data_IF_276697343351
#
_entry.id   IF_276697343351
#
_cell.length_a   1.000
_cell.length_b   1.000
_cell.length_c   1.000
_cell.angle_alpha   90.00
_cell.angle_beta   90.00
_cell.angle_gamma   90.00
#
_symmetry.space_group_name_H-M   'P 1'
#
loop_
_entity.id
_entity.type
_entity.pdbx_description
1 polymer ?
#
# COMPACT_ATOMS: atom_id res chain seq x y z
N UNK A 1 16.52 -3.29 -7.83
CA UNK A 1 16.79 -1.76 -8.34
C UNK A 1 17.81 -1.36 -6.98
N UNK A 2 18.83 -0.64 -7.64
CA UNK A 2 19.69 -0.03 -6.48
C UNK A 2 18.77 1.02 -5.85
N UNK A 3 19.36 1.39 -4.11
CA UNK A 3 18.75 2.56 -4.36
C UNK A 3 19.19 4.07 -5.16
N UNK A 4 18.34 4.81 -5.16
CA UNK A 4 18.51 6.26 -6.04
C UNK A 4 17.89 7.00 -4.97
N UNK A 5 19.39 7.98 -4.26
CA UNK A 5 18.84 9.09 -3.34
C UNK A 5 18.65 10.28 -4.42
N UNK A 6 18.60 10.30 -5.22
CA UNK A 6 18.23 11.57 -6.55
C UNK A 6 16.56 11.79 -6.20
N UNK A 7 16.20 10.30 -7.09
CA UNK A 7 14.82 10.33 -6.68
C UNK A 7 14.23 10.25 -5.54
N UNK A 8 14.51 9.41 -4.35
CA UNK A 8 14.39 9.34 -3.33
C UNK A 8 13.67 10.63 -2.22
N UNK A 9 14.77 11.81 -3.06
CA UNK A 9 14.63 13.39 -2.74
C UNK A 9 13.79 14.01 -3.17
N UNK A 10 13.63 13.43 -4.34
CA UNK A 10 12.62 14.43 -5.27
C UNK A 10 10.88 13.70 -4.51
N UNK A 11 10.84 12.69 -4.47
CA UNK A 11 9.91 12.20 -4.33
C UNK A 11 9.17 12.78 -2.67
N UNK A 12 10.19 12.87 -1.54
CA UNK A 12 9.95 13.25 -0.62
C UNK A 12 9.90 14.95 -0.93
N UNK A 13 10.29 15.63 -1.67
CA UNK A 13 9.83 17.11 -1.83
C UNK A 13 8.12 17.36 -2.40
N UNK A 14 8.38 15.95 -3.70
CA UNK A 14 6.75 15.90 -3.91
C UNK A 14 5.54 15.75 -2.88
N UNK A 15 6.10 15.02 -1.96
CA UNK A 15 5.19 14.71 -1.10
C UNK A 15 5.09 15.97 -0.06
N UNK A 16 5.94 16.33 0.26
CA UNK A 16 5.88 17.86 1.19
C UNK A 16 4.99 18.77 0.57
N UNK A 17 5.42 18.86 -0.93
CA UNK A 17 4.53 19.71 -1.45
C UNK A 17 2.87 19.68 -2.36
N UNK A 18 2.76 18.58 -1.94
CA UNK A 18 1.53 17.96 -2.41
C UNK A 18 0.32 18.85 -1.99
N UNK A 19 -0.62 19.26 -2.55
CA UNK A 19 -2.07 19.77 -2.36
C UNK A 19 -2.99 18.74 -1.87
N UNK A 20 -2.60 17.40 -2.55
CA UNK A 20 -3.57 16.51 -2.33
C UNK A 20 -2.57 15.25 -2.65
N UNK A 21 -3.02 14.54 -1.17
CA UNK A 21 -1.96 12.95 -1.50
C UNK A 21 -2.83 11.83 -1.20
N UNK A 22 -3.12 10.87 -1.88
CA UNK A 22 -3.81 9.76 -1.89
C UNK A 22 -2.59 8.53 -1.63
N UNK A 23 -3.52 7.98 -0.97
CA UNK A 23 -2.48 6.98 -0.20
C UNK A 23 -3.35 5.59 -0.51
N UNK A 24 -2.46 4.72 -1.20
CA UNK A 24 -2.69 3.12 -1.57
C UNK A 24 -2.38 2.22 -0.55
N UNK A 25 -3.18 2.06 0.28
CA UNK A 25 -3.24 0.76 1.36
C UNK A 25 -4.01 -0.75 0.89
N UNK A 26 -3.34 -1.71 0.52
CA UNK A 26 -3.52 -3.05 -0.29
C UNK A 26 -2.45 -3.78 -0.54
N UNK A 27 -3.10 -4.82 -1.18
CA UNK A 27 -2.38 -6.24 -1.17
C UNK A 27 -1.36 -6.02 -2.47
N UNK A 28 -0.97 -7.85 -3.06
CA UNK A 28 -0.63 -8.00 -4.43
C UNK A 28 -0.93 -7.03 -5.70
N UNK A 29 -2.25 -6.77 -5.53
CA UNK A 29 -2.99 -6.36 -6.89
C UNK A 29 -2.74 -4.87 -7.20
N UNK A 30 -2.54 -4.29 -5.90
CA UNK A 30 -2.14 -2.96 -6.01
C UNK A 30 0.03 -2.27 -5.63
N UNK A 31 0.28 -3.37 -5.50
CA UNK A 31 1.72 -3.43 -4.95
C UNK A 31 2.55 -2.75 -6.52
N UNK A 32 3.55 -1.98 -5.81
CA UNK A 32 4.71 -1.39 -7.08
C UNK A 32 5.75 -3.03 -6.98
N UNK A 33 5.98 -3.62 -8.03
CA UNK A 33 6.85 -4.34 -8.29
C UNK A 33 8.45 -3.79 -8.80
N UNK A 34 9.55 -4.56 -8.86
CA UNK A 34 11.01 -4.32 -9.47
C UNK A 34 10.91 -4.35 -10.80
N UNK A 35 11.18 -3.88 -11.79
CA UNK A 35 11.58 -3.96 -13.81
C UNK A 35 11.70 -5.20 -13.60
N UNK A 36 12.70 -6.38 -13.15
CA UNK A 36 13.06 -7.60 -13.05
C UNK A 36 11.78 -8.90 -12.96
N UNK A 37 10.69 -7.98 -12.73
CA UNK A 37 9.07 -8.75 -12.28
C UNK A 37 8.35 -8.33 -13.44
N UNK A 38 8.63 -7.53 -14.27
CA UNK A 38 7.84 -7.37 -15.02
C UNK A 38 7.41 -8.70 -16.10
N UNK A 39 6.13 -9.31 -16.43
CA UNK A 39 4.96 -7.98 -16.44
C UNK A 39 4.32 -7.68 -15.15
N UNK A 40 4.70 -8.33 -14.07
CA UNK A 40 3.75 -8.38 -13.09
C UNK A 40 3.98 -6.69 -12.38
N UNK A 41 2.81 -6.48 -12.10
CA UNK A 41 2.71 -4.97 -11.59
C UNK A 41 1.04 -4.79 -11.02
N UNK A 42 0.86 -3.89 -10.17
CA UNK A 42 -0.33 -3.83 -9.38
C UNK A 42 -0.45 -2.51 -9.74
N UNK A 43 -2.37 -2.23 -9.84
CA UNK A 43 -2.72 -1.19 -10.36
C UNK A 43 -2.23 -0.02 -9.63
N UNK A 44 -2.14 0.21 -8.54
CA UNK A 44 -1.15 1.37 -7.62
C UNK A 44 -0.17 1.76 -8.48
N UNK A 45 1.34 1.05 -9.25
CA UNK A 45 2.09 1.15 -9.27
C UNK A 45 1.85 2.41 -10.60
N UNK A 46 0.86 1.90 -11.32
CA UNK A 46 0.77 3.07 -12.56
C UNK A 46 -0.71 4.20 -12.22
N UNK A 47 -1.22 4.27 -10.99
CA UNK A 47 -2.17 4.95 -10.73
C UNK A 47 -1.84 6.76 -10.92
N UNK A 48 -0.51 7.05 -10.28
CA UNK A 48 0.00 8.27 -10.62
C UNK A 48 -0.27 9.03 -12.08
N UNK A 49 -0.36 7.97 -12.90
CA UNK A 49 -0.09 8.40 -14.68
C UNK A 49 -1.55 8.87 -15.04
N UNK A 50 -2.58 8.86 -14.22
CA UNK A 50 -3.81 9.06 -14.17
C UNK A 50 -4.54 10.80 -14.04
N UNK A 51 -3.35 11.37 -13.20
CA UNK A 51 -3.38 12.66 -12.87
C UNK A 51 -2.31 13.73 -13.66
N UNK A 52 -2.97 15.04 -13.88
CA UNK A 52 -1.85 15.48 -14.69
C UNK A 52 -1.00 16.27 -14.05
N UNK A 53 -0.14 16.15 -14.62
CA UNK A 53 1.07 16.99 -14.13
C UNK A 53 1.39 17.53 -12.88
N UNK A 54 0.42 19.13 -13.10
CA UNK A 54 0.56 19.91 -12.41
C UNK A 54 -1.25 19.92 -11.78
N UNK A 55 -1.01 19.23 -11.63
CA UNK A 55 -2.92 19.02 -10.38
C UNK A 55 -2.31 18.91 -9.24
N UNK A 56 -0.73 18.68 -8.76
CA UNK A 56 -0.43 18.62 -7.01
C UNK A 56 -1.02 17.66 -6.68
N UNK A 57 -1.82 16.66 -7.16
CA UNK A 57 -2.27 15.32 -6.68
C UNK A 57 -0.46 14.61 -6.66
N UNK A 58 -0.43 13.65 -5.58
CA UNK A 58 1.04 12.95 -5.50
C UNK A 58 0.26 11.33 -5.11
N UNK A 59 0.12 10.48 -5.49
CA UNK A 59 0.21 9.47 -5.34
C UNK A 59 1.36 8.20 -4.23
N UNK A 60 0.66 8.26 -3.16
CA UNK A 60 1.53 7.35 -2.34
C UNK A 60 1.29 5.77 -2.07
N UNK A 61 2.12 5.02 -3.04
CA UNK A 61 1.55 3.52 -2.99
C UNK A 61 1.68 2.31 -2.08
N UNK A 62 1.43 2.37 -0.75
CA UNK A 62 1.96 1.89 0.81
C UNK A 62 1.65 0.10 0.31
N UNK A 63 0.80 -0.49 -0.73
CA UNK A 63 0.19 -1.40 -1.15
C UNK A 63 1.93 -2.62 -0.84
N UNK A 64 1.38 -3.65 -0.30
CA UNK A 64 2.58 -4.98 0.02
C UNK A 64 2.05 -6.02 -0.48
N UNK A 65 2.63 -7.11 -1.37
CA UNK A 65 1.90 -8.28 -1.98
C UNK A 65 2.05 -8.98 -0.19
N UNK A 66 1.24 -10.35 -0.79
CA UNK A 66 0.88 -11.29 0.07
C UNK A 66 0.63 -11.15 1.87
N UNK A 67 0.26 -9.15 1.50
CA UNK A 67 -0.14 -8.89 3.17
C UNK A 67 -2.13 -9.50 3.03
N UNK A 68 -2.95 -9.74 4.11
CA UNK A 68 -3.87 -9.28 4.69
C UNK A 68 -4.38 -7.72 5.29
N UNK A 69 -5.18 -7.68 5.72
CA UNK A 69 -5.70 -6.66 6.31
C UNK A 69 -5.31 -6.29 7.59
N UNK A 70 -5.25 -7.59 8.42
CA UNK A 70 -4.74 -7.76 9.45
C UNK A 70 -2.89 -7.88 9.76
N UNK A 71 -2.45 -8.37 8.35
CA UNK A 71 -1.03 -8.40 8.36
C UNK A 71 -0.63 -6.91 8.49
N UNK A 72 -0.98 -6.35 7.66
CA UNK A 72 -0.53 -5.16 7.11
C UNK A 72 -0.71 -4.19 8.32
N UNK A 73 -1.78 -4.43 9.07
CA UNK A 73 -2.07 -3.18 10.45
C UNK A 73 -1.07 -3.86 11.43
N UNK A 74 -0.89 -5.27 11.82
CA UNK A 74 -0.08 -5.91 12.66
C UNK A 74 1.84 -5.12 12.60
N UNK A 75 1.87 -5.56 11.28
CA UNK A 75 3.14 -4.88 10.86
C UNK A 75 3.48 -2.95 10.86
N UNK A 76 2.92 -2.66 11.24
CA UNK A 76 3.06 -1.46 10.91
C UNK A 76 2.94 -0.55 9.96
N UNK A 77 2.32 -1.42 8.98
CA UNK A 77 2.08 -0.15 7.70
C UNK A 77 0.95 0.82 7.60
N UNK A 78 -0.28 0.58 8.29
CA UNK A 78 -0.92 1.88 8.66
C UNK A 78 -0.20 2.81 9.43
N UNK A 79 0.67 2.17 10.17
CA UNK A 79 1.14 3.96 10.88
C UNK A 79 2.07 4.33 9.98
N UNK A 80 3.10 3.17 9.04
CA UNK A 80 3.48 4.13 8.17
C UNK A 80 3.14 4.98 6.99
N UNK A 81 2.17 4.57 6.48
CA UNK A 81 1.23 5.09 5.46
C UNK A 81 0.39 6.44 6.03
N UNK A 82 -0.04 6.56 8.15
CA UNK A 82 -0.86 7.51 8.65
C UNK A 82 0.06 9.02 8.42
N UNK A 83 1.62 8.42 8.65
CA UNK A 83 2.67 9.79 8.50
C UNK A 83 2.49 10.80 7.77
N UNK A 84 2.48 10.24 6.47
CA UNK A 84 2.04 11.40 5.49
C UNK A 84 0.29 12.06 5.41
N UNK A 85 -0.24 11.76 5.96
CA UNK A 85 -2.05 11.89 5.77
C UNK A 85 -1.77 13.46 6.21
N UNK A 86 -2.55 14.34 5.95
CA UNK A 86 -3.11 15.35 5.75
C UNK A 86 -4.98 15.48 5.51
N UNK A 87 -5.27 16.86 6.34
CA UNK A 87 -6.41 17.03 6.57
C UNK A 87 -7.23 16.85 4.74
N UNK A 88 -7.86 16.52 4.16
CA UNK A 88 -8.46 16.26 3.23
C UNK A 88 -7.79 15.61 1.85
N UNK A 89 -7.05 14.77 2.40
CA UNK A 89 -6.41 13.68 1.65
C UNK A 89 -6.66 12.26 1.44
N UNK A 90 -7.20 11.42 0.79
CA UNK A 90 -7.44 10.36 0.66
C UNK A 90 -6.94 8.66 0.58
N UNK A 91 -7.09 8.13 1.76
CA UNK A 91 -6.69 6.73 2.08
C UNK A 91 -7.85 5.55 0.98
N UNK A 92 -6.82 5.00 -0.15
CA UNK A 92 -8.05 3.90 -0.78
C UNK A 92 -7.31 2.29 0.19
N UNK A 93 -8.48 1.68 0.96
CA UNK A 93 -8.39 0.78 1.17
C UNK A 93 -8.39 -0.48 0.43
N UNK A 94 -7.85 -1.51 -0.14
CA UNK A 94 -8.46 -2.69 -0.60
C UNK A 94 -7.64 -3.53 -0.10
N UNK A 95 -8.05 -4.26 0.80
CA UNK A 95 -7.82 -5.84 1.19
C UNK A 95 -9.06 -6.89 0.50
N UNK A 96 -8.46 -8.12 0.83
CA UNK A 96 -9.39 -9.22 0.80
C UNK A 96 -8.86 -10.37 -0.12
N UNK A 97 -8.01 -10.54 -1.18
CA UNK A 97 -7.57 -11.47 -1.65
C UNK A 97 -6.26 -12.39 -0.78
N UNK A 98 -6.22 -11.96 0.08
CA UNK A 98 -5.27 -13.01 1.43
C UNK A 98 -5.98 -13.01 2.51
N UNK A 99 -6.85 -11.69 2.95
CA UNK A 99 -7.77 -12.39 4.33
C UNK A 99 -8.33 -13.55 4.09
N UNK A 100 -9.02 -13.93 3.35
CA UNK A 100 -9.56 -15.66 2.96
C UNK A 100 -8.44 -15.82 3.37
N UNK A 101 -7.54 -16.54 3.47
CA UNK A 101 -6.13 -17.19 3.10
C UNK A 101 -5.92 -17.90 4.71
N UNK A 102 -5.98 -18.90 5.47
CA UNK A 102 -6.64 -19.38 6.70
C UNK A 102 -5.05 -20.06 6.12
N UNK A 103 -3.69 -19.97 6.61
CA UNK A 103 -3.14 -20.81 7.36
C UNK A 103 -3.08 -21.48 8.46
N UNK A 104 -3.02 -23.01 8.41
CA UNK A 104 -3.19 -23.67 9.46
C UNK A 104 -1.63 -23.47 10.52
N UNK A 105 -0.96 -23.18 9.52
CA UNK A 105 0.57 -23.16 10.05
C UNK A 105 0.58 -22.07 10.57
N UNK A 106 -0.36 -21.04 10.61
CA UNK A 106 -0.22 -19.98 11.71
C UNK A 106 -1.68 -19.25 12.22
N UNK A 107 -1.51 -20.23 13.76
CA UNK A 107 -2.47 -20.62 14.35
C UNK A 107 -3.04 -19.50 14.74
N UNK A 108 -2.02 -18.77 15.48
CA UNK A 108 -2.54 -17.28 16.11
C UNK A 108 -3.52 -16.14 15.62
N UNK A 109 -4.62 -16.49 15.25
CA UNK A 109 -4.79 -15.13 14.84
C UNK A 109 -6.12 -14.78 16.02
N UNK A 110 -5.90 -13.30 16.37
CA UNK A 110 -6.20 -12.63 17.92
C UNK A 110 -8.04 -12.84 17.81
N UNK A 111 -8.08 -12.41 19.35
CA UNK A 111 -9.96 -12.87 19.74
C UNK A 111 -10.88 -12.12 18.66
N UNK A 112 -10.30 -11.02 17.60
CA UNK A 112 -11.53 -10.99 16.58
C UNK A 112 -11.91 -11.47 15.11
N UNK A 113 -10.89 -12.72 15.43
CA UNK A 113 -11.20 -13.61 14.71
C UNK A 113 -12.58 -14.90 15.10
N UNK A 114 -13.52 -14.90 14.45
CA UNK A 114 -14.82 -15.34 14.76
C UNK A 114 -14.25 -17.53 14.70
N UNK A 115 -13.94 -17.71 15.61
CA UNK A 115 -13.38 -19.10 16.24
C UNK A 115 -14.44 -20.10 14.73
N UNK A 116 -13.00 -20.25 14.46
CA UNK A 116 -13.24 -21.88 13.65
C UNK A 116 -13.57 -21.36 12.40
N UNK A 117 -13.59 -20.37 11.44
CA UNK A 117 -14.19 -19.99 9.57
C UNK A 117 -12.45 -20.36 8.78
N UNK A 118 -11.64 -21.28 9.36
CA UNK A 118 -10.80 -21.65 8.80
C UNK A 118 -11.45 -23.24 8.15
N UNK A 119 -12.24 -23.27 7.17
CA UNK A 119 -12.34 -24.75 6.52
C UNK A 119 -11.59 -24.43 5.61
#
# INVERSE_FOLDING_TARGET
EPFDLNQALQDKARIATATKRILIVSDSTAATYEVSRLPRMGWGQVFQNRFLADSGVVVLNGARAGRSSRDFYNEGWYQQMGRYLQPGDYVFIAHGHNDQNCNGNKPIRGAADVRNLCT
#
